data_IF_268910261267
#
_entry.id   IF_268910261267
#
_cell.length_a   1.000
_cell.length_b   1.000
_cell.length_c   1.000
_cell.angle_alpha   90.00
_cell.angle_beta   90.00
_cell.angle_gamma   90.00
#
_symmetry.space_group_name_H-M   'P 1'
#
loop_
_entity.id
_entity.type
_entity.pdbx_description
1 polymer ?
#
# COMPACT_ATOMS: atom_id res chain seq x y z
N UNK A 1 3.73 -16.81 1.08
CA UNK A 1 3.81 -16.02 0.19
C UNK A 1 2.93 -15.06 -0.61
N UNK A 2 2.54 -15.78 -1.73
CA UNK A 2 1.57 -14.69 -2.76
C UNK A 2 0.60 -14.30 -1.67
N UNK A 3 -0.36 -14.82 -0.66
CA UNK A 3 -0.77 -13.88 0.15
C UNK A 3 -0.62 -12.64 0.79
N UNK A 4 0.86 -12.61 1.04
CA UNK A 4 1.24 -11.18 1.67
C UNK A 4 1.67 -10.21 0.66
N UNK A 5 1.80 -11.05 -0.67
CA UNK A 5 2.21 -10.30 -1.80
C UNK A 5 1.11 -9.58 -1.67
N UNK A 6 0.09 -10.54 -2.14
CA UNK A 6 -1.47 -9.49 -2.98
C UNK A 6 -1.97 -8.94 -1.68
N UNK A 7 -1.70 -8.64 -0.54
CA UNK A 7 -2.78 -7.93 0.28
C UNK A 7 -1.80 -6.66 0.39
N UNK A 8 -0.05 -6.84 0.14
CA UNK A 8 0.82 -5.67 -0.36
C UNK A 8 0.56 -4.73 -1.10
N UNK A 9 -0.07 -5.40 -2.30
CA UNK A 9 -0.25 -5.27 -3.24
C UNK A 9 -1.66 -4.17 -4.05
N UNK A 10 -2.37 -4.60 -3.10
CA UNK A 10 -4.17 -4.31 -2.85
C UNK A 10 -3.96 -2.88 -1.91
N UNK A 11 -2.61 -2.49 -0.92
CA UNK A 11 -2.63 -2.02 0.23
C UNK A 11 -1.90 -0.44 -1.10
N UNK A 12 -1.07 -0.55 -1.71
CA UNK A 12 -0.29 -0.04 -2.50
C UNK A 12 -0.82 0.39 -3.79
N UNK A 13 -1.99 -0.20 -4.57
CA UNK A 13 -2.41 -0.36 -5.45
C UNK A 13 -3.23 1.07 -5.72
N UNK A 14 -3.47 2.08 -4.75
CA UNK A 14 -3.81 3.36 -5.18
C UNK A 14 -2.80 4.24 -5.17
N UNK A 15 -1.59 4.20 -4.66
CA UNK A 15 -0.70 4.62 -4.27
C UNK A 15 0.74 4.92 -6.02
N UNK A 16 0.93 5.80 -6.46
CA UNK A 16 2.08 5.75 -7.65
C UNK A 16 3.16 4.88 -6.92
N UNK A 17 3.65 3.96 -7.64
CA UNK A 17 5.21 3.67 -7.35
C UNK A 17 6.42 4.60 -7.05
N UNK A 18 6.55 5.35 -6.05
CA UNK A 18 7.61 6.42 -5.83
C UNK A 18 8.89 4.87 -5.52
N UNK A 19 9.74 6.00 -5.53
CA UNK A 19 10.86 5.41 -4.39
C UNK A 19 11.09 4.33 -3.21
N UNK A 20 10.20 5.86 -2.49
CA UNK A 20 9.80 5.25 -1.22
C UNK A 20 8.91 4.65 -0.74
N UNK A 21 7.72 4.42 -1.18
CA UNK A 21 6.83 3.57 -1.39
C UNK A 21 6.90 2.23 -2.01
N UNK A 22 7.97 2.26 -3.06
CA UNK A 22 8.60 0.78 -3.06
C UNK A 22 9.35 -0.09 -2.18
N UNK A 23 10.43 1.11 -1.48
CA UNK A 23 11.30 0.91 -0.17
C UNK A 23 9.95 0.36 1.26
N UNK A 24 9.15 1.06 1.78
CA UNK A 24 8.34 0.80 2.36
C UNK A 24 7.38 -0.51 2.38
N UNK A 25 7.73 -0.83 0.98
CA UNK A 25 6.90 -2.27 0.75
C UNK A 25 7.31 -3.11 0.84
N UNK A 26 9.00 -3.29 0.60
CA UNK A 26 9.60 -4.37 1.21
C UNK A 26 10.20 -4.22 2.52
N UNK A 27 10.09 -2.92 3.36
CA UNK A 27 10.03 -3.40 4.66
C UNK A 27 9.29 -3.89 5.35
N UNK A 28 7.93 -3.80 4.97
CA UNK A 28 6.76 -3.97 5.81
C UNK A 28 6.39 -5.59 5.19
N UNK A 29 6.61 -5.79 3.79
CA UNK A 29 6.75 -7.05 3.63
C UNK A 29 7.67 -7.73 4.59
N UNK A 30 9.18 -7.53 5.29
CA UNK A 30 9.62 -8.32 5.77
C UNK A 30 9.28 -8.58 7.28
N UNK A 31 8.49 -7.33 7.87
CA UNK A 31 7.83 -7.46 9.05
C UNK A 31 6.34 -8.39 9.21
N UNK A 32 5.52 -8.26 8.34
CA UNK A 32 4.88 -9.20 7.71
C UNK A 32 5.29 -10.49 7.95
N UNK A 33 6.05 -11.21 7.08
CA UNK A 33 6.78 -12.34 6.65
C UNK A 33 7.46 -13.02 8.24
N UNK A 34 7.95 -12.05 9.17
CA UNK A 34 8.30 -12.20 10.48
C UNK A 34 7.33 -12.64 11.45
N UNK A 35 6.24 -11.90 11.29
CA UNK A 35 4.81 -11.91 12.08
C UNK A 35 4.05 -13.53 11.56
N UNK A 36 4.14 -13.35 10.05
CA UNK A 36 3.52 -14.61 9.78
C UNK A 36 4.52 -15.76 10.35
N UNK A 37 5.92 -15.48 10.03
CA UNK A 37 6.53 -16.94 11.10
C UNK A 37 6.35 -16.83 12.45
N UNK A 38 6.16 -16.38 13.40
CA UNK A 38 6.28 -16.46 14.48
C UNK A 38 4.58 -16.93 14.73
N UNK A 39 3.47 -16.42 13.86
CA UNK A 39 2.15 -16.80 14.01
C UNK A 39 2.20 -18.44 13.74
N UNK A 40 3.23 -19.13 12.76
CA UNK A 40 3.18 -20.50 12.58
C UNK A 40 3.97 -20.98 13.57
N UNK A 41 5.28 -20.59 13.94
CA UNK A 41 5.56 -21.46 14.75
C UNK A 41 4.88 -21.10 16.15
N UNK A 42 3.69 -20.36 16.68
CA UNK A 42 2.95 -20.25 17.98
C UNK A 42 1.61 -21.69 17.55
N UNK A 43 1.92 -22.27 16.21
CA UNK A 43 0.85 -23.48 16.08
C UNK A 43 -0.43 -22.69 15.25
N UNK A 44 -0.30 -21.80 14.75
CA UNK A 44 -1.17 -21.12 13.87
C UNK A 44 -1.49 -22.09 12.40
N UNK A 45 -2.50 -21.91 11.36
CA UNK A 45 -2.71 -22.52 10.49
C UNK A 45 -2.14 -21.40 9.56
N UNK A 46 -1.82 -21.95 8.09
CA UNK A 46 -1.60 -20.50 7.29
C UNK A 46 -2.43 -19.28 7.37
N UNK A 47 -3.63 -19.93 7.31
CA UNK A 47 -4.76 -19.28 7.12
C UNK A 47 -5.16 -17.98 8.55
N UNK A 48 -4.81 -18.69 9.42
CA UNK A 48 -4.82 -18.08 10.59
C UNK A 48 -3.84 -16.84 10.82
N UNK A 49 -2.92 -17.60 10.49
CA UNK A 49 -1.45 -16.65 10.55
C UNK A 49 -1.91 -15.44 9.55
N UNK A 50 -2.31 -15.63 8.31
CA UNK A 50 -2.29 -14.72 6.96
C UNK A 50 -3.50 -13.58 7.99
N UNK A 51 -4.56 -14.19 8.15
CA UNK A 51 -6.08 -12.98 8.84
C UNK A 51 -5.34 -12.93 10.19
N UNK A 52 -4.23 -13.05 10.95
CA UNK A 52 -3.63 -12.39 12.25
C UNK A 52 -2.47 -11.01 11.32
N UNK A 53 -1.72 -11.49 10.62
CA UNK A 53 -1.14 -10.13 10.11
C UNK A 53 -2.15 -9.46 9.64
N UNK A 54 -2.38 -9.81 8.90
CA UNK A 54 -3.52 -8.84 8.05
C UNK A 54 -4.10 -7.82 9.32
N UNK A 55 -4.77 -8.59 10.08
CA UNK A 55 -6.01 -7.50 11.26
C UNK A 55 -4.76 -6.70 12.01
N UNK A 56 -3.32 -7.11 12.44
CA UNK A 56 -2.31 -6.29 12.85
C UNK A 56 -1.73 -5.08 13.05
N UNK A 57 -1.31 -5.35 11.60
CA UNK A 57 -0.79 -4.46 10.89
C UNK A 57 -2.35 -3.51 10.16
N UNK A 58 -3.46 -3.57 9.95
CA UNK A 58 -4.42 -2.86 9.76
C UNK A 58 -4.36 -2.38 8.63
N UNK A 59 -4.35 -1.05 8.24
CA UNK A 59 -4.26 -0.44 6.87
C UNK A 59 -2.50 0.35 6.50
N UNK A 60 -2.10 0.96 5.45
CA UNK A 60 -1.22 1.36 5.07
C UNK A 60 -1.05 2.65 6.18
N UNK A 61 -1.99 3.66 6.17
CA UNK A 61 -2.07 4.92 6.62
C UNK A 61 -1.69 4.57 8.14
N UNK A 62 -2.24 3.72 9.15
CA UNK A 62 -1.65 3.05 10.38
C UNK A 62 -0.27 3.03 10.63
N UNK A 63 0.21 2.07 9.36
CA UNK A 63 1.47 1.43 9.48
C UNK A 63 2.68 2.99 8.80
N UNK A 64 1.72 3.69 8.14
CA UNK A 64 3.15 4.81 7.70
C UNK A 64 3.20 5.72 8.40
N UNK A 65 3.19 5.57 9.81
CA UNK A 65 4.32 6.79 10.45
C UNK A 65 4.98 6.10 10.53
N UNK A 66 4.56 4.65 11.48
CA UNK A 66 6.25 3.54 11.46
C UNK A 66 7.10 3.19 10.73
N UNK A 67 6.76 3.37 8.96
CA UNK A 67 7.68 3.17 7.92
C UNK A 67 8.21 4.60 7.92
N UNK A 68 7.87 5.31 8.15
CA UNK A 68 8.40 6.76 8.30
C UNK A 68 8.15 7.28 6.80
N UNK A 69 7.04 7.18 6.07
CA UNK A 69 6.08 7.11 4.39
C UNK A 69 4.94 8.29 4.82
N UNK A 70 4.24 8.54 5.79
CA UNK A 70 3.54 9.01 6.03
C UNK A 70 3.27 10.39 5.34
N UNK A 71 4.37 11.27 5.23
CA UNK A 71 4.41 12.00 3.89
C UNK A 71 4.01 11.99 3.16
N UNK A 72 5.15 10.97 2.38
CA UNK A 72 5.14 10.72 0.86
C UNK A 72 4.06 9.64 0.58
N UNK A 73 3.30 8.85 1.69
CA UNK A 73 1.61 8.82 1.16
C UNK A 73 0.78 10.07 1.04
N UNK A 74 0.83 11.10 2.18
CA UNK A 74 0.01 11.88 1.20
C UNK A 74 0.06 12.81 0.79
N UNK A 75 1.71 12.63 0.25
CA UNK A 75 1.80 13.60 -1.18
C UNK A 75 1.53 12.78 -2.23
N UNK A 76 1.80 11.29 -2.53
CA UNK A 76 1.20 10.22 -3.16
C UNK A 76 -0.42 10.53 -3.51
N UNK A 77 -1.03 10.67 -2.60
CA UNK A 77 -2.69 11.09 -2.29
C UNK A 77 -3.08 12.60 -2.83
N UNK A 78 -2.16 12.88 -2.51
CA UNK A 78 -2.29 14.80 -3.30
C UNK A 78 -2.20 14.78 -4.77
N UNK A 79 -0.68 13.92 -5.60
CA UNK A 79 -0.71 13.96 -6.43
C UNK A 79 -1.72 13.75 -7.14
N UNK A 80 -1.58 14.71 -8.34
CA UNK A 80 -3.05 13.70 -9.51
C UNK A 80 -2.67 12.84 -9.56
N UNK A 81 -3.39 11.49 -9.84
CA UNK A 81 -3.31 10.35 -10.33
C UNK A 81 -3.49 10.86 -11.76
N UNK A 82 -2.78 10.67 -12.61
CA UNK A 82 -2.70 10.52 -14.12
C UNK A 82 -4.55 10.52 -14.69
N UNK A 83 -4.97 11.48 -14.16
CA UNK A 83 -7.03 11.81 -14.69
C UNK A 83 -6.24 11.72 -16.30
N UNK A 84 -6.98 11.05 -17.37
CA UNK A 84 -6.98 11.13 -18.68
C UNK A 84 -6.97 12.72 -18.92
N UNK A 85 -5.66 13.26 -19.76
CA UNK A 85 -5.98 14.70 -19.78
C UNK A 85 -7.42 15.31 -20.04
N UNK A 86 -7.88 16.41 -19.00
CA UNK A 86 -8.90 17.09 -19.61
C UNK A 86 -8.55 17.94 -20.51
N UNK A 87 -9.02 17.27 -21.35
CA UNK A 87 -9.48 17.87 -23.17
C UNK A 87 -9.85 18.92 -23.14
N UNK A 88 -9.14 20.37 -23.37
CA UNK A 88 -9.25 22.30 -23.30
C UNK A 88 -10.49 22.03 -24.20
N UNK A 89 -12.09 21.37 -23.11
CA UNK A 89 -13.48 22.67 -23.92
C UNK A 89 -12.75 23.62 -24.77
N UNK A 90 -13.00 23.74 -26.10
CA UNK A 90 -12.66 24.13 -26.87
C UNK A 90 -13.92 25.63 -26.49
N UNK A 91 -14.04 26.26 -25.91
CA UNK A 91 -14.75 27.78 -25.89
C UNK A 91 -14.15 28.41 -26.84
N UNK A 92 -14.52 28.10 -28.29
CA UNK A 92 -14.83 29.34 -29.48
C UNK A 92 -15.89 29.64 -29.93
N UNK A 93 -17.04 30.30 -29.94
CA UNK A 93 -18.08 30.84 -30.43
C UNK A 93 -17.13 32.09 -31.45
N UNK A 94 -17.70 31.60 -32.74
CA UNK A 94 -17.81 33.22 -33.98
C UNK A 94 -18.39 32.24 -34.91
N UNK A 95 -19.53 33.24 -35.60
CA UNK A 95 -20.10 33.99 -35.24
C UNK A 95 -21.32 34.09 -36.95
#
# INVERSE_FOLDING_TARGET
MDTIDNFLDAMFAPYPASTRLTDAKAELRAMMEDAYADALASGMTHNEAVGRVITDFGNLQEIAPVLGIADDLTAAEKAPQPEAAPAPAGTEGAG
#
